data_IF_116952994496
#
_entry.id   IF_116952994496
#
_cell.length_a   1.000
_cell.length_b   1.000
_cell.length_c   1.000
_cell.angle_alpha   90.00
_cell.angle_beta   90.00
_cell.angle_gamma   90.00
#
_symmetry.space_group_name_H-M   'P 1'
#
loop_
_entity.id
_entity.type
_entity.pdbx_description
1 polymer ?
#
# COMPACT_ATOMS: atom_id res chain seq x y z
N UNK A 1 82.80 -1.94 -66.04
CA UNK A 1 82.70 -0.23 -65.91
C UNK A 1 81.33 -0.90 -66.02
N UNK A 2 80.15 -0.78 -65.16
CA UNK A 2 78.61 -0.39 -65.51
C UNK A 2 77.68 -1.22 -64.71
N UNK A 3 77.69 -0.37 -63.41
CA UNK A 3 76.65 -0.58 -62.16
C UNK A 3 75.47 -0.37 -62.99
N UNK A 4 74.41 -1.66 -62.69
CA UNK A 4 72.86 -0.89 -62.62
C UNK A 4 72.08 -1.01 -61.33
N UNK A 5 71.48 0.05 -60.58
CA UNK A 5 70.78 0.06 -59.96
C UNK A 5 69.15 -0.59 -59.33
N UNK A 6 69.03 -1.43 -58.78
CA UNK A 6 67.60 -2.01 -58.27
C UNK A 6 66.80 -0.44 -57.94
N UNK A 7 65.41 -0.33 -58.28
CA UNK A 7 64.76 0.61 -57.54
C UNK A 7 63.65 -0.33 -57.19
N UNK A 8 63.03 -0.03 -55.80
CA UNK A 8 62.19 -0.97 -55.22
C UNK A 8 61.21 0.00 -54.68
N UNK A 9 60.14 0.04 -55.44
CA UNK A 9 58.85 1.20 -55.00
C UNK A 9 58.18 0.07 -54.04
N UNK A 10 57.85 1.42 -52.92
CA UNK A 10 57.54 0.59 -51.71
C UNK A 10 56.10 1.33 -51.79
N UNK A 11 55.23 0.79 -52.74
CA UNK A 11 53.45 1.39 -51.94
C UNK A 11 53.22 1.18 -50.83
N UNK A 12 53.18 2.35 -50.45
CA UNK A 12 52.67 2.70 -48.81
C UNK A 12 51.07 2.48 -49.03
N UNK A 13 50.53 1.86 -48.73
CA UNK A 13 48.61 1.38 -48.26
C UNK A 13 48.36 2.44 -46.84
N UNK A 14 48.42 3.21 -46.85
CA UNK A 14 47.32 4.10 -46.18
C UNK A 14 45.83 3.93 -45.89
N UNK A 15 45.71 3.06 -45.12
CA UNK A 15 44.51 2.20 -44.44
C UNK A 15 43.79 3.85 -43.73
N UNK A 16 43.14 4.48 -43.90
CA UNK A 16 42.78 5.39 -43.31
C UNK A 16 41.28 4.93 -42.73
N UNK A 17 41.82 4.29 -41.14
CA UNK A 17 40.92 4.11 -40.08
C UNK A 17 39.51 5.16 -39.85
N UNK A 18 38.47 5.26 -40.55
CA UNK A 18 37.51 5.95 -40.45
C UNK A 18 36.90 5.52 -39.44
N UNK A 19 37.20 6.59 -37.87
CA UNK A 19 36.34 5.69 -36.79
C UNK A 19 35.20 6.98 -37.26
N UNK A 20 34.13 5.69 -37.40
CA UNK A 20 32.33 6.44 -37.31
C UNK A 20 32.26 6.39 -35.83
N UNK A 21 32.20 7.87 -35.34
CA UNK A 21 31.71 8.39 -34.60
C UNK A 21 30.42 7.80 -34.71
N UNK A 22 29.75 7.23 -33.83
CA UNK A 22 28.57 6.72 -33.77
C UNK A 22 27.68 7.83 -32.64
N UNK A 23 26.80 8.59 -33.94
CA UNK A 23 26.35 9.92 -33.65
C UNK A 23 25.46 9.59 -33.20
N UNK A 24 25.01 10.23 -31.10
CA UNK A 24 24.39 9.83 -30.53
C UNK A 24 23.17 10.75 -31.20
N UNK A 25 22.02 9.93 -30.73
CA UNK A 25 20.58 10.21 -31.32
C UNK A 25 20.03 11.81 -30.63
N UNK A 26 19.86 12.66 -31.37
CA UNK A 26 19.27 14.49 -31.26
C UNK A 26 17.71 14.41 -31.56
N UNK A 27 17.42 15.17 -30.81
CA UNK A 27 15.92 15.92 -31.07
C UNK A 27 16.30 17.00 -30.12
N UNK A 28 15.57 18.28 -31.17
CA UNK A 28 15.34 19.54 -30.71
C UNK A 28 14.09 19.87 -29.97
N UNK A 29 13.89 20.88 -29.07
CA UNK A 29 13.33 21.89 -28.27
C UNK A 29 13.85 23.37 -28.37
N UNK A 30 11.87 24.31 -28.51
CA UNK A 30 12.49 25.58 -28.05
C UNK A 30 12.11 25.32 -26.81
N UNK A 31 10.78 24.66 -26.11
CA UNK A 31 10.41 24.40 -24.75
C UNK A 31 11.31 23.96 -24.16
N UNK A 32 12.02 24.85 -23.07
CA UNK A 32 12.74 24.26 -21.69
C UNK A 32 11.69 22.91 -20.87
N UNK A 33 10.34 22.46 -21.03
CA UNK A 33 10.11 21.78 -20.48
C UNK A 33 9.26 20.64 -21.81
N UNK A 34 9.05 19.08 -21.46
CA UNK A 34 8.16 18.37 -22.27
C UNK A 34 7.96 17.29 -22.01
N UNK A 35 7.18 16.65 -22.46
CA UNK A 35 6.10 15.37 -22.11
C UNK A 35 6.58 14.25 -22.21
N UNK A 36 6.27 13.49 -21.40
CA UNK A 36 7.26 12.13 -21.02
C UNK A 36 5.65 10.79 -21.13
N UNK A 37 6.13 10.08 -22.58
CA UNK A 37 5.24 8.87 -22.14
C UNK A 37 5.58 7.91 -21.93
N UNK A 38 5.85 6.95 -20.47
CA UNK A 38 5.79 6.06 -20.34
C UNK A 38 5.58 4.44 -20.07
N UNK A 39 5.14 3.57 -21.18
CA UNK A 39 4.15 2.64 -21.23
C UNK A 39 2.92 3.43 -21.55
N UNK A 40 2.46 2.97 -20.87
CA UNK A 40 0.63 3.78 -20.90
C UNK A 40 0.41 4.92 -19.90
N UNK A 41 1.46 5.21 -19.29
CA UNK A 41 1.06 6.35 -18.33
C UNK A 41 1.87 8.02 -19.54
N UNK A 42 0.99 8.75 -19.14
CA UNK A 42 1.36 9.99 -20.24
C UNK A 42 1.44 11.55 -19.21
N UNK A 43 2.15 11.87 -19.15
CA UNK A 43 2.71 13.18 -18.49
C UNK A 43 2.90 14.27 -19.26
N UNK A 44 2.13 14.97 -19.21
CA UNK A 44 2.41 16.50 -19.88
C UNK A 44 3.41 17.21 -18.97
N UNK A 45 4.36 17.86 -19.40
CA UNK A 45 5.40 18.86 -19.01
C UNK A 45 5.90 18.33 -18.05
N UNK A 46 6.13 17.30 -17.73
CA UNK A 46 6.93 16.46 -16.37
C UNK A 46 8.63 17.11 -16.21
N UNK A 47 8.85 16.94 -17.43
CA UNK A 47 10.43 16.84 -17.68
C UNK A 47 11.24 18.78 -18.04
N UNK A 48 12.17 18.53 -17.17
CA UNK A 48 12.49 19.81 -17.53
C UNK A 48 13.98 19.86 -17.72
N UNK A 49 14.32 19.73 -19.00
CA UNK A 49 15.67 19.96 -20.13
C UNK A 49 16.96 20.58 -19.20
N UNK A 50 17.46 19.89 -18.19
CA UNK A 50 18.68 20.16 -17.60
C UNK A 50 20.25 20.15 -18.15
N UNK A 51 20.10 21.30 -18.75
CA UNK A 51 21.99 20.81 -19.38
C UNK A 51 23.03 20.67 -18.65
N UNK A 52 22.74 21.24 -17.49
CA UNK A 52 23.52 21.23 -16.44
C UNK A 52 24.12 19.86 -15.98
N UNK A 53 23.02 19.22 -15.89
CA UNK A 53 22.91 17.07 -15.64
C UNK A 53 23.51 16.81 -16.73
N UNK A 54 24.78 16.11 -16.93
CA UNK A 54 25.79 15.51 -17.72
C UNK A 54 26.16 14.06 -17.18
N UNK A 55 24.77 12.60 -17.82
CA UNK A 55 23.71 12.99 -17.69
C UNK A 55 22.56 13.52 -17.61
N UNK A 56 21.51 13.60 -17.43
CA UNK A 56 20.31 13.88 -17.01
C UNK A 56 19.43 13.13 -16.87
N UNK A 57 19.19 11.66 -15.71
CA UNK A 57 19.04 10.43 -16.33
C UNK A 57 17.53 10.26 -15.27
N UNK A 58 16.60 9.78 -17.01
CA UNK A 58 15.23 9.59 -16.48
C UNK A 58 15.27 7.70 -16.18
N UNK A 59 15.05 7.58 -14.93
CA UNK A 59 14.86 6.26 -14.31
C UNK A 59 13.00 5.69 -14.80
N UNK A 60 13.32 4.43 -15.27
CA UNK A 60 11.82 3.94 -15.53
C UNK A 60 11.91 2.14 -14.71
N UNK A 61 10.47 1.84 -14.81
CA UNK A 61 10.26 0.18 -14.36
C UNK A 61 9.68 -0.72 -15.53
N UNK A 62 9.34 0.25 -16.84
CA UNK A 62 8.45 -0.13 -17.63
C UNK A 62 8.85 -0.90 -18.82
N UNK A 63 9.10 -2.08 -18.48
CA UNK A 63 10.53 -3.09 -19.17
C UNK A 63 9.40 -3.65 -20.03
N UNK A 64 9.32 -3.72 -21.30
CA UNK A 64 9.14 -4.65 -22.51
C UNK A 64 8.18 -3.34 -23.08
N UNK A 65 8.21 -2.16 -22.54
CA UNK A 65 7.10 -1.11 -23.11
C UNK A 65 8.05 0.02 -23.62
N UNK A 66 7.60 0.88 -24.58
CA UNK A 66 8.08 2.32 -25.10
C UNK A 66 8.30 3.26 -23.99
N UNK A 67 9.09 3.79 -23.81
CA UNK A 67 9.30 5.62 -23.02
C UNK A 67 9.48 6.39 -24.37
N UNK A 68 8.50 7.30 -24.37
CA UNK A 68 9.07 8.89 -25.24
C UNK A 68 9.23 9.61 -24.83
N UNK A 69 10.31 10.39 -25.00
CA UNK A 69 10.02 11.95 -24.72
C UNK A 69 9.90 12.67 -26.09
N UNK A 70 9.04 13.78 -25.61
CA UNK A 70 8.18 14.82 -26.59
C UNK A 70 8.17 16.17 -26.16
N UNK A 71 9.07 16.47 -27.05
CA UNK A 71 9.25 17.83 -27.28
C UNK A 71 8.27 18.74 -28.19
N UNK A 72 8.67 20.10 -28.14
CA UNK A 72 7.57 21.16 -29.11
C UNK A 72 7.84 20.47 -30.42
N UNK A 73 9.13 20.30 -30.70
CA UNK A 73 9.79 19.76 -32.30
C UNK A 73 9.96 18.23 -32.59
N UNK A 74 10.14 17.46 -32.15
CA UNK A 74 10.75 15.90 -32.64
C UNK A 74 9.78 15.54 -31.09
N UNK A 75 10.46 13.88 -31.41
CA UNK A 75 10.17 13.14 -30.15
C UNK A 75 11.00 11.72 -30.33
N UNK A 76 11.27 11.16 -29.69
CA UNK A 76 12.41 9.58 -29.08
C UNK A 76 11.73 8.83 -28.40
N UNK A 77 11.66 7.57 -29.26
CA UNK A 77 11.00 6.36 -28.07
C UNK A 77 12.20 5.00 -28.06
N UNK A 78 12.04 4.70 -26.83
CA UNK A 78 12.91 3.80 -26.36
C UNK A 78 11.75 2.54 -25.84
N UNK A 79 12.42 1.18 -26.24
CA UNK A 79 11.56 -0.12 -25.84
C UNK A 79 12.53 -0.60 -24.69
N UNK A 80 12.44 -0.27 -23.58
CA UNK A 80 12.79 -0.75 -22.21
C UNK A 80 13.00 -2.39 -22.19
N UNK A 81 14.25 -2.36 -22.02
CA UNK A 81 15.11 -3.89 -21.82
C UNK A 81 15.47 -3.77 -20.41
N UNK A 82 15.52 -4.85 -19.57
CA UNK A 82 16.14 -5.18 -18.15
C UNK A 82 18.04 -4.68 -17.85
N UNK A 83 18.46 -4.17 -19.18
CA UNK A 83 19.64 -3.71 -19.16
C UNK A 83 19.90 -2.22 -20.23
N UNK A 84 18.52 -1.44 -20.10
CA UNK A 84 18.44 0.01 -21.05
C UNK A 84 19.01 0.80 -20.38
N UNK A 85 20.29 1.23 -21.20
CA UNK A 85 20.30 2.61 -20.99
C UNK A 85 21.15 3.15 -22.15
N UNK A 86 20.05 4.19 -22.10
CA UNK A 86 19.85 4.61 -23.84
C UNK A 86 20.19 6.40 -24.00
N UNK A 87 21.32 6.55 -24.11
CA UNK A 87 21.92 8.10 -24.05
C UNK A 87 21.17 9.10 -25.37
N UNK A 88 21.39 9.94 -25.56
CA UNK A 88 20.81 10.81 -26.12
C UNK A 88 20.75 12.56 -25.75
N UNK A 89 20.64 13.26 -27.20
CA UNK A 89 21.02 14.66 -26.81
C UNK A 89 19.65 15.28 -27.25
N UNK A 90 19.33 16.28 -26.25
CA UNK A 90 17.97 17.40 -26.53
C UNK A 90 19.10 18.54 -26.86
N UNK A 91 19.00 19.13 -28.36
CA UNK A 91 19.37 20.55 -28.53
C UNK A 91 17.80 21.31 -28.35
N UNK A 92 18.48 22.61 -27.53
CA UNK A 92 17.39 23.33 -26.87
C UNK A 92 17.91 24.74 -27.74
N UNK A 93 16.98 25.25 -28.14
CA UNK A 93 17.06 26.51 -29.16
C UNK A 93 18.12 26.73 -30.35
N UNK A 94 18.52 24.88 -31.20
CA UNK A 94 19.58 24.81 -31.64
C UNK A 94 21.08 24.76 -31.15
N UNK A 95 21.01 24.85 -29.89
CA UNK A 95 22.38 25.89 -29.48
C UNK A 95 22.79 25.08 -28.46
N UNK A 96 21.95 24.88 -27.10
CA UNK A 96 22.16 24.40 -25.80
C UNK A 96 21.96 22.77 -25.99
N UNK A 97 23.33 22.10 -25.97
CA UNK A 97 22.90 20.67 -25.71
C UNK A 97 22.80 20.36 -24.20
N UNK A 98 21.59 19.28 -24.26
CA UNK A 98 21.71 18.63 -22.57
C UNK A 98 21.54 17.42 -23.22
N UNK A 99 22.75 16.41 -22.36
CA UNK A 99 23.17 15.25 -22.51
C UNK A 99 21.57 14.29 -22.05
N UNK A 100 20.75 13.71 -22.13
CA UNK A 100 19.98 13.11 -21.50
C UNK A 100 19.97 11.47 -21.46
N UNK A 101 19.69 10.68 -20.50
CA UNK A 101 20.10 8.71 -20.42
C UNK A 101 18.14 8.42 -19.97
N UNK A 102 18.28 7.76 -20.92
CA UNK A 102 16.86 6.87 -20.16
C UNK A 102 17.37 5.37 -19.48
N UNK A 103 17.12 4.96 -18.20
CA UNK A 103 17.78 4.10 -17.84
C UNK A 103 16.71 3.48 -16.69
N UNK A 104 16.67 2.04 -17.69
CA UNK A 104 15.93 1.01 -16.95
C UNK A 104 16.29 0.78 -15.77
N UNK A 105 15.53 0.55 -14.42
CA UNK A 105 15.81 0.58 -12.75
C UNK A 105 14.54 -0.32 -12.50
N UNK A 106 14.80 -1.27 -12.12
CA UNK A 106 14.03 -2.37 -11.65
C UNK A 106 12.87 -1.07 -10.45
N UNK A 107 11.26 -1.13 -10.80
CA UNK A 107 10.81 -0.30 -9.23
C UNK A 107 10.95 -1.63 -8.40
N UNK A 108 11.23 -1.47 -7.34
CA UNK A 108 11.23 -2.53 -6.27
C UNK A 108 9.74 -2.91 -5.65
N UNK A 109 9.52 -4.15 -6.05
CA UNK A 109 7.38 -3.85 -5.77
C UNK A 109 7.56 -3.96 -4.57
N UNK A 110 6.06 -3.25 -3.99
CA UNK A 110 6.00 -3.18 -2.37
C UNK A 110 5.83 -4.44 -1.71
N UNK A 111 6.21 -5.43 -2.30
CA UNK A 111 6.24 -6.60 -1.60
C UNK A 111 8.02 -7.32 -1.59
N UNK A 112 8.75 -6.73 -2.51
CA UNK A 112 10.06 -6.44 -2.21
C UNK A 112 10.28 -5.37 -1.29
N UNK A 113 9.60 -4.32 -1.20
CA UNK A 113 9.54 -3.41 0.07
C UNK A 113 9.31 -4.14 1.73
N UNK A 114 8.26 -4.77 1.77
CA UNK A 114 7.85 -5.11 2.55
C UNK A 114 8.86 -6.73 3.14
N UNK A 115 9.55 -7.79 2.09
CA UNK A 115 10.49 -8.82 2.58
C UNK A 115 11.82 -8.00 3.22
N UNK A 116 12.39 -6.86 2.84
CA UNK A 116 13.34 -6.32 3.70
C UNK A 116 12.97 -5.38 4.91
N UNK A 117 11.80 -4.86 5.10
CA UNK A 117 10.73 -4.79 6.56
C UNK A 117 10.84 -6.21 7.37
N UNK A 118 11.41 -7.32 7.29
CA UNK A 118 10.92 -8.36 8.14
C UNK A 118 11.65 -8.80 9.46
N UNK A 119 11.92 -7.77 9.91
CA UNK A 119 12.85 -7.61 10.99
C UNK A 119 12.06 -6.53 12.48
N UNK A 120 11.44 -7.46 13.26
CA UNK A 120 10.99 -6.77 14.39
C UNK A 120 11.78 -6.83 15.75
N UNK A 121 11.73 -6.61 16.52
CA UNK A 121 12.50 -6.25 18.03
C UNK A 121 11.86 -7.00 19.08
N UNK A 122 11.84 -8.62 19.18
CA UNK A 122 10.91 -9.71 20.29
C UNK A 122 11.01 -8.80 21.66
N UNK A 123 12.41 -8.34 21.63
CA UNK A 123 12.74 -8.50 23.08
C UNK A 123 12.72 -6.81 23.76
N UNK A 124 12.07 -5.79 23.06
CA UNK A 124 11.30 -4.28 23.02
C UNK A 124 10.39 -4.41 23.73
N UNK A 125 11.03 -4.00 25.44
CA UNK A 125 9.68 -3.93 26.10
C UNK A 125 9.53 -2.70 26.73
N UNK A 126 9.35 -1.63 25.63
CA UNK A 126 9.04 -0.52 25.66
C UNK A 126 7.32 -0.37 26.43
N UNK A 127 7.09 0.56 26.86
CA UNK A 127 5.24 0.13 26.94
C UNK A 127 4.39 0.27 26.23
N UNK A 128 3.75 -0.06 25.76
CA UNK A 128 2.43 -0.07 25.33
C UNK A 128 0.98 -0.27 26.69
N UNK A 129 -0.27 0.81 26.27
CA UNK A 129 -1.22 0.53 27.14
C UNK A 129 -1.68 -1.17 27.12
N UNK A 130 -2.55 -1.46 27.54
CA UNK A 130 -2.81 -2.92 27.21
C UNK A 130 -4.00 -2.80 26.21
N UNK A 131 -4.44 -3.97 25.27
CA UNK A 131 -5.85 -4.17 24.68
C UNK A 131 -7.11 -4.21 25.39
N UNK A 132 -7.93 -3.62 25.04
CA UNK A 132 -9.24 -3.61 25.88
C UNK A 132 -10.25 -4.09 24.63
N UNK A 133 -11.50 -4.72 25.14
CA UNK A 133 -12.44 -4.76 24.75
C UNK A 133 -14.13 -4.62 24.96
N UNK A 134 -14.65 -3.62 24.83
CA UNK A 134 -16.30 -3.32 25.44
C UNK A 134 -16.75 -4.84 25.52
N UNK A 135 -17.22 -4.86 26.64
CA UNK A 135 -18.64 -6.07 26.92
C UNK A 135 -19.27 -5.86 26.20
N UNK A 136 -19.98 -7.22 25.56
CA UNK A 136 -20.99 -6.90 24.93
C UNK A 136 -22.32 -6.37 25.99
N UNK A 137 -22.01 -6.59 26.75
CA UNK A 137 -23.55 -6.10 27.56
C UNK A 137 -23.45 -4.80 27.89
N UNK A 138 -22.91 -4.18 27.07
CA UNK A 138 -22.77 -2.22 27.10
C UNK A 138 -23.99 -2.35 26.28
N UNK A 139 -25.04 -1.09 26.84
CA UNK A 139 -25.84 -0.67 26.28
C UNK A 139 -26.11 -0.53 24.69
N UNK A 140 -24.96 0.34 24.31
CA UNK A 140 -24.57 0.35 23.09
C UNK A 140 -24.56 -0.57 22.29
N UNK A 141 -23.64 -2.09 22.60
CA UNK A 141 -23.57 -2.97 21.86
C UNK A 141 -24.76 -3.59 21.88
N UNK A 142 -25.21 -4.28 22.52
CA UNK A 142 -26.91 -4.44 23.27
C UNK A 142 -27.63 -4.20 22.29
N UNK A 143 -27.62 -2.91 22.05
CA UNK A 143 -28.64 -1.91 20.98
C UNK A 143 -27.97 -2.50 19.62
N UNK A 144 -27.06 -2.45 19.23
CA UNK A 144 -26.51 -3.02 17.91
C UNK A 144 -26.78 -4.07 17.37
N UNK A 145 -26.65 -4.79 18.43
CA UNK A 145 -27.00 -6.34 18.22
C UNK A 145 -28.61 -6.79 18.22
N UNK A 146 -29.28 -5.81 18.83
CA UNK A 146 -31.11 -6.01 18.63
C UNK A 146 -31.14 -5.18 17.38
N UNK A 147 -31.45 -3.81 17.32
CA UNK A 147 -31.62 -3.43 15.98
C UNK A 147 -30.99 -3.59 14.76
N UNK A 148 -29.23 -4.56 14.69
CA UNK A 148 -29.28 -4.75 13.40
C UNK A 148 -29.88 -6.76 12.81
N UNK A 149 -30.30 -7.03 14.04
CA UNK A 149 -30.59 -8.71 14.41
C UNK A 149 -29.53 -9.45 14.45
N UNK A 150 -28.15 -8.86 14.41
CA UNK A 150 -26.96 -9.45 14.45
C UNK A 150 -26.85 -11.26 14.66
N UNK A 151 -28.01 -11.59 15.69
CA UNK A 151 -28.10 -13.24 15.78
C UNK A 151 -28.94 -13.82 14.74
N UNK A 152 -29.41 -13.36 13.73
CA UNK A 152 -30.21 -13.83 12.80
C UNK A 152 -29.14 -14.01 11.73
N UNK A 153 -28.26 -13.00 11.39
CA UNK A 153 -27.34 -12.22 10.26
C UNK A 153 -26.10 -13.75 11.03
N UNK A 154 -25.62 -13.85 12.13
CA UNK A 154 -24.57 -14.20 12.56
C UNK A 154 -24.93 -15.87 12.42
N UNK A 155 -26.14 -16.25 12.83
CA UNK A 155 -26.83 -17.64 12.69
C UNK A 155 -26.22 -18.70 13.69
N UNK A 156 -26.51 -19.82 13.70
CA UNK A 156 -26.04 -20.65 14.78
C UNK A 156 -24.87 -22.00 14.40
N UNK A 157 -24.48 -21.08 13.82
CA UNK A 157 -23.29 -22.34 13.62
C UNK A 157 -21.98 -22.17 13.99
N UNK A 158 -20.92 -22.76 13.41
CA UNK A 158 -19.55 -22.60 14.27
C UNK A 158 -19.37 -20.86 14.52
N UNK A 159 -18.18 -20.14 15.42
CA UNK A 159 -17.57 -19.19 15.83
C UNK A 159 -17.38 -18.60 14.75
N UNK A 160 -16.26 -19.52 13.65
CA UNK A 160 -16.05 -19.23 12.32
C UNK A 160 -17.21 -18.52 11.35
N UNK A 161 -18.04 -19.52 11.23
CA UNK A 161 -19.32 -19.17 10.55
C UNK A 161 -20.42 -18.12 10.85
N UNK A 162 -20.31 -17.83 11.91
CA UNK A 162 -21.06 -16.79 12.45
C UNK A 162 -19.44 -15.48 12.33
N UNK A 163 -18.38 -15.43 12.25
CA UNK A 163 -17.55 -14.40 12.01
C UNK A 163 -17.57 -14.19 10.82
N UNK A 164 -18.08 -15.14 9.99
CA UNK A 164 -17.58 -14.66 8.00
C UNK A 164 -19.12 -14.56 7.96
N UNK A 165 -20.34 -14.88 8.36
CA UNK A 165 -21.45 -14.34 7.87
C UNK A 165 -21.44 -12.97 8.07
N UNK A 166 -21.01 -12.00 9.44
CA UNK A 166 -20.84 -10.93 9.53
C UNK A 166 -20.19 -9.69 9.13
N UNK A 167 -19.19 -10.75 8.40
CA UNK A 167 -18.21 -10.00 7.44
C UNK A 167 -19.04 -10.04 5.97
N UNK A 168 -19.95 -11.18 5.50
CA UNK A 168 -20.76 -11.50 4.08
C UNK A 168 -21.15 -10.27 4.26
N UNK A 169 -22.07 -9.90 5.21
CA UNK A 169 -23.47 -9.03 5.53
C UNK A 169 -23.01 -7.75 5.81
N UNK A 170 -22.04 -7.50 6.20
CA UNK A 170 -21.23 -6.02 5.82
C UNK A 170 -21.12 -5.52 4.58
N UNK A 171 -20.35 -6.61 4.16
CA UNK A 171 -19.65 -6.39 2.67
C UNK A 171 -20.54 -6.09 1.64
N UNK A 172 -21.94 -6.87 1.93
CA UNK A 172 -23.21 -6.68 0.58
C UNK A 172 -23.60 -5.55 0.49
N UNK A 173 -23.69 -5.31 2.45
CA UNK A 173 -24.79 -4.05 2.96
C UNK A 173 -24.47 -2.80 2.59
N UNK A 174 -22.86 -2.83 2.52
CA UNK A 174 -22.36 -1.42 2.23
C UNK A 174 -21.50 -1.54 1.01
N UNK A 175 -21.55 -0.21 0.38
CA UNK A 175 -20.66 -0.32 -0.83
C UNK A 175 -19.61 0.68 -0.65
N UNK A 176 -18.29 0.18 -0.69
CA UNK A 176 -17.12 0.44 -0.92
C UNK A 176 -17.17 1.60 -1.78
N UNK A 177 -16.61 3.19 -1.20
CA UNK A 177 -16.55 4.06 -1.82
C UNK A 177 -14.86 4.92 -0.67
N UNK A 178 -13.94 4.99 -1.43
CA UNK A 178 -12.48 5.45 -1.15
C UNK A 178 -12.54 6.70 -1.00
N UNK A 179 -13.01 7.03 -2.09
CA UNK A 179 -13.19 8.66 -1.95
C UNK A 179 -14.13 9.43 -1.22
N UNK A 180 -15.15 8.99 -0.50
CA UNK A 180 -16.57 9.19 0.77
C UNK A 180 -15.85 9.77 1.82
N UNK A 181 -16.47 11.09 1.94
CA UNK A 181 -16.26 11.81 3.47
C UNK A 181 -16.74 11.06 4.26
N UNK A 182 -15.78 11.00 5.31
CA UNK A 182 -16.84 10.35 7.12
C UNK A 182 -17.67 11.51 6.99
N UNK A 183 -19.26 10.42 7.89
CA UNK A 183 -19.86 11.44 8.58
C UNK A 183 -19.59 12.09 9.61
N UNK A 184 -20.55 12.49 10.65
CA UNK A 184 -20.16 13.09 11.84
C UNK A 184 -20.01 11.80 12.75
N UNK A 185 -21.56 11.32 12.47
CA UNK A 185 -21.17 9.88 13.56
C UNK A 185 -20.79 8.54 12.96
N UNK A 186 -19.78 8.38 13.97
CA UNK A 186 -19.13 6.85 12.70
C UNK A 186 -19.21 5.74 13.82
N UNK A 187 -20.13 5.42 14.18
CA UNK A 187 -20.69 4.25 14.75
C UNK A 187 -21.71 3.35 13.49
N UNK A 188 -21.59 1.85 14.21
CA UNK A 188 -22.24 1.06 13.17
C UNK A 188 -23.97 1.25 12.80
N UNK A 189 -24.51 1.70 13.58
CA UNK A 189 -26.07 2.09 13.25
C UNK A 189 -26.23 3.36 12.58
N UNK A 190 -25.67 4.78 13.07
CA UNK A 190 -25.61 5.78 12.19
C UNK A 190 -24.63 5.54 10.48
N UNK A 191 -23.67 4.92 10.38
CA UNK A 191 -23.00 4.76 9.35
C UNK A 191 -23.96 3.56 7.98
N UNK A 192 -24.49 2.70 8.98
CA UNK A 192 -25.43 1.77 8.00
C UNK A 192 -26.64 2.56 7.84
N UNK A 193 -27.23 3.79 8.82
CA UNK A 193 -28.24 4.12 8.52
C UNK A 193 -27.93 5.75 7.40
N UNK A 194 -26.69 6.54 7.63
CA UNK A 194 -26.39 7.32 6.22
C UNK A 194 -26.63 6.76 5.02
N UNK A 195 -25.40 5.19 4.68
CA UNK A 195 -25.53 4.74 3.43
C UNK A 195 -26.83 4.34 2.85
N UNK A 196 -27.95 4.21 3.42
CA UNK A 196 -29.17 3.79 3.44
C UNK A 196 -29.85 5.17 2.49
N UNK A 197 -29.67 6.52 3.76
CA UNK A 197 -30.37 7.01 3.32
C UNK A 197 -30.09 8.18 2.04
N UNK A 198 -28.79 8.09 2.05
CA UNK A 198 -27.78 9.39 0.89
C UNK A 198 -27.80 8.23 -0.12
N UNK A 199 -27.61 7.09 -0.40
CA UNK A 199 -27.66 6.36 -1.18
C UNK A 199 -25.79 6.16 -1.46
N UNK A 200 -25.00 6.42 -0.42
CA UNK A 200 -23.68 6.66 -0.70
C UNK A 200 -22.75 5.42 0.02
N UNK A 201 -21.82 5.47 -0.42
CA UNK A 201 -20.54 4.65 -0.03
C UNK A 201 -20.09 4.32 0.91
N UNK A 202 -18.90 3.88 1.84
CA UNK A 202 -18.08 4.39 3.03
C UNK A 202 -16.85 3.75 2.22
N UNK A 203 -15.80 4.67 2.90
CA UNK A 203 -14.25 4.32 2.88
C UNK A 203 -14.10 2.37 3.57
N UNK A 204 -13.11 2.17 4.00
CA UNK A 204 -12.27 0.56 4.06
C UNK A 204 -12.24 1.61 5.72
N UNK A 205 -12.12 2.27 6.41
CA UNK A 205 -11.90 2.31 7.82
C UNK A 205 -13.82 2.67 7.88
N UNK A 206 -14.50 3.28 7.74
CA UNK A 206 -15.87 2.69 8.29
C UNK A 206 -16.72 1.12 8.16
N UNK A 207 -16.32 1.16 7.33
CA UNK A 207 -16.75 -0.60 6.71
C UNK A 207 -16.10 -1.18 8.12
N UNK A 208 -14.69 -1.35 8.35
CA UNK A 208 -13.96 -1.94 9.49
C UNK A 208 -14.71 -1.28 10.56
N UNK A 209 -14.97 -0.02 10.75
CA UNK A 209 -15.22 0.34 12.31
C UNK A 209 -16.81 -0.48 12.33
N UNK A 210 -18.35 -0.19 11.15
CA UNK A 210 -19.41 -0.82 11.27
C UNK A 210 -19.22 -2.51 12.03
N UNK A 211 -17.91 -3.34 11.01
CA UNK A 211 -17.87 -4.77 11.36
C UNK A 211 -17.08 -4.82 12.85
N UNK A 212 -16.47 -3.88 13.09
CA UNK A 212 -15.35 -4.20 14.55
C UNK A 212 -17.29 -4.28 15.52
N UNK A 213 -17.50 -3.23 15.40
CA UNK A 213 -18.54 -3.09 16.15
C UNK A 213 -19.92 -3.99 16.27
N UNK A 214 -19.83 -4.77 15.20
CA UNK A 214 -21.10 -5.89 15.23
C UNK A 214 -20.46 -7.36 16.06
N UNK A 215 -18.77 -7.36 15.48
CA UNK A 215 -18.45 -8.82 16.38
C UNK A 215 -18.23 -7.82 18.20
N UNK A 216 -18.30 -7.06 19.00
CA UNK A 216 -18.13 -6.77 20.13
C UNK A 216 -19.46 -6.65 20.22
N UNK A 217 -20.13 -6.34 19.79
CA UNK A 217 -21.98 -6.37 19.73
C UNK A 217 -22.36 -8.05 20.29
N UNK A 218 -21.76 -9.12 19.37
CA UNK A 218 -21.53 -10.72 19.76
C UNK A 218 -20.84 -11.24 20.55
N UNK A 219 -20.20 -10.33 21.67
CA UNK A 219 -18.71 -10.97 22.39
C UNK A 219 -17.85 -11.14 21.56
N UNK A 220 -17.72 -11.43 20.50
CA UNK A 220 -16.56 -11.67 19.37
C UNK A 220 -14.88 -10.58 19.93
N UNK A 221 -14.02 -11.34 20.03
CA UNK A 221 -12.85 -9.73 20.58
C UNK A 221 -12.46 -9.17 18.88
N UNK A 222 -12.33 -7.95 18.73
CA UNK A 222 -12.18 -7.57 17.38
C UNK A 222 -11.28 -6.38 17.32
N UNK A 223 -10.74 -5.76 16.98
CA UNK A 223 -9.71 -4.74 16.69
C UNK A 223 -9.63 -3.89 15.08
N UNK A 224 -10.52 -3.38 14.66
CA UNK A 224 -9.54 -2.33 13.43
C UNK A 224 -8.14 -2.13 13.19
N UNK A 225 -7.26 -2.29 12.02
CA UNK A 225 -6.33 -2.27 12.14
C UNK A 225 -5.89 -1.31 10.47
N UNK A 226 -5.05 -0.25 10.81
CA UNK A 226 -4.89 0.44 9.55
C UNK A 226 -3.80 0.07 9.07
N UNK A 227 -3.64 -0.52 7.83
CA UNK A 227 -2.68 -1.31 7.46
C UNK A 227 -1.54 0.12 6.43
N UNK A 228 -0.84 0.45 6.77
CA UNK A 228 0.13 1.92 6.25
C UNK A 228 1.18 1.18 5.33
N UNK A 229 2.04 1.58 4.15
CA UNK A 229 3.39 1.60 3.41
C UNK A 229 4.04 2.17 4.45
N UNK A 230 5.26 2.04 4.07
CA UNK A 230 6.67 2.62 4.22
C UNK A 230 6.81 3.72 4.98
N UNK A 231 6.18 4.84 3.35
CA UNK A 231 6.34 6.36 3.54
C UNK A 231 4.80 6.68 4.59
N UNK A 232 5.33 8.06 4.82
CA UNK A 232 4.75 8.55 6.01
C UNK A 232 3.58 9.85 5.18
N UNK A 233 4.12 10.19 4.00
CA UNK A 233 3.48 10.87 2.93
C UNK A 233 2.52 9.57 1.90
N UNK A 234 1.47 9.14 2.53
CA UNK A 234 0.81 8.47 0.97
C UNK A 234 -0.64 8.76 0.56
N UNK A 235 -0.74 8.49 -0.56
CA UNK A 235 -2.33 8.98 -0.94
C UNK A 235 -3.27 7.93 -0.29
N UNK A 236 -2.79 6.84 0.50
CA UNK A 236 -4.26 5.32 0.33
C UNK A 236 -3.06 4.77 1.27
N UNK A 237 -3.97 4.30 2.51
CA UNK A 237 -4.11 3.09 3.31
C UNK A 237 -5.10 2.43 3.42
N UNK A 238 -5.17 0.81 4.00
CA UNK A 238 -6.24 -0.05 3.94
C UNK A 238 -6.65 -0.22 5.38
N UNK A 239 -7.83 -0.49 5.70
CA UNK A 239 -8.20 -0.57 6.88
C UNK A 239 -9.05 -2.09 7.25
N UNK A 240 -8.92 -2.65 7.81
CA UNK A 240 -9.03 -4.21 8.31
C UNK A 240 -9.45 -5.00 9.36
N UNK A 241 -10.38 -5.61 9.88
CA UNK A 241 -10.47 -6.45 11.41
C UNK A 241 -9.21 -7.49 11.45
N UNK A 242 -9.17 -7.03 12.89
CA UNK A 242 -8.26 -8.42 13.13
C UNK A 242 -9.26 -8.98 14.48
N UNK A 243 -9.80 -10.36 13.99
CA UNK A 243 -10.87 -10.80 14.91
C UNK A 243 -10.23 -12.11 15.71
N UNK A 244 -10.35 -12.08 17.24
CA UNK A 244 -9.48 -13.63 17.97
C UNK A 244 -10.39 -14.49 17.65
N UNK A 245 -10.30 -15.48 17.25
CA UNK A 245 -10.87 -16.91 17.54
C UNK A 245 -10.90 -17.54 18.21
N UNK A 246 -11.80 -17.60 19.10
CA UNK A 246 -11.58 -18.86 20.06
C UNK A 246 -11.48 -20.60 19.98
N UNK A 247 -12.08 -20.37 18.70
CA UNK A 247 -11.70 -22.13 17.74
C UNK A 247 -10.36 -22.29 17.60
N UNK A 248 -9.43 -21.24 16.73
CA UNK A 248 -8.54 -21.73 16.44
C UNK A 248 -7.11 -20.77 18.03
N UNK A 249 -7.26 -20.02 18.24
CA UNK A 249 -6.92 -19.41 19.60
C UNK A 249 -5.62 -18.37 19.29
N UNK A 250 -6.24 -17.93 17.71
CA UNK A 250 -5.00 -16.74 17.17
C UNK A 250 -6.25 -15.95 16.53
N UNK A 251 -5.40 -14.76 16.53
CA UNK A 251 -6.51 -13.85 15.64
C UNK A 251 -6.27 -14.33 14.19
N UNK A 252 -7.51 -13.47 13.38
CA UNK A 252 -7.49 -13.93 12.08
C UNK A 252 -7.58 -12.48 10.82
N UNK A 253 -7.18 -12.84 9.94
CA UNK A 253 -7.78 -11.92 8.85
C UNK A 253 -8.99 -11.69 8.62
N UNK A 254 -9.69 -10.38 8.60
CA UNK A 254 -11.37 -9.99 8.13
C UNK A 254 -11.49 -8.50 7.18
N UNK A 255 -11.86 -8.63 6.56
CA UNK A 255 -11.62 -7.43 5.70
C UNK A 255 -13.00 -7.28 4.39
N UNK A 256 -13.93 -6.11 5.68
CA UNK A 256 -15.53 -6.32 4.78
C UNK A 256 -15.10 -5.48 3.41
N UNK A 257 -13.83 -4.38 3.20
CA UNK A 257 -14.37 -4.14 2.07
C UNK A 257 -14.28 -4.94 0.83
N UNK A 258 -13.25 -5.76 1.19
CA UNK A 258 -12.95 -6.93 -0.46
C UNK A 258 -13.76 -8.64 -0.25
N UNK A 259 -14.66 -8.49 1.00
CA UNK A 259 -15.34 -10.03 1.50
C UNK A 259 -14.10 -10.92 1.86
N UNK A 260 -13.31 -10.55 2.24
CA UNK A 260 -11.75 -10.83 2.48
C UNK A 260 -11.02 -11.49 3.36
N UNK A 261 -10.58 -12.79 3.15
CA UNK A 261 -10.16 -13.81 4.43
C UNK A 261 -9.22 -14.39 3.76
N UNK A 262 -8.26 -14.81 4.67
CA UNK A 262 -6.59 -15.26 4.06
C UNK A 262 -6.51 -17.06 4.15
N UNK A 263 -6.07 -17.72 4.15
CA UNK A 263 -6.17 -19.45 4.81
C UNK A 263 -4.74 -19.57 3.62
N UNK A 264 -4.21 -20.63 4.90
CA UNK A 264 -3.04 -21.50 4.13
C UNK A 264 -3.49 -22.86 3.18
N UNK A 265 -2.92 -23.26 3.24
CA UNK A 265 -2.91 -25.02 2.02
C UNK A 265 -3.61 -25.62 2.90
N UNK A 266 -3.85 -25.86 4.28
CA UNK A 266 -5.07 -26.46 4.52
C UNK A 266 -6.57 -26.01 4.96
N UNK A 267 -6.66 -25.27 4.79
CA UNK A 267 -7.59 -24.08 4.66
C UNK A 267 -8.16 -23.59 6.28
N UNK A 268 -6.99 -23.75 7.38
CA UNK A 268 -7.13 -23.15 8.05
C UNK A 268 -6.69 -21.35 7.91
N UNK A 269 -8.23 -20.21 8.26
CA UNK A 269 -7.81 -18.47 8.12
C UNK A 269 -6.50 -19.03 9.10
N UNK A 270 -5.88 -17.68 8.47
CA UNK A 270 -4.62 -17.03 8.92
C UNK A 270 -4.79 -15.42 9.84
N UNK A 271 -4.24 -15.00 10.44
CA UNK A 271 -4.06 -13.69 11.06
C UNK A 271 -3.24 -13.10 10.08
N UNK A 272 -3.40 -11.55 10.58
CA UNK A 272 -2.49 -10.57 9.89
C UNK A 272 -0.75 -10.90 9.57
N UNK A 273 -0.78 -11.27 11.27
CA UNK A 273 1.24 -11.49 11.34
C UNK A 273 1.57 -12.39 10.43
N UNK A 274 0.67 -13.86 10.31
CA UNK A 274 0.98 -15.10 9.65
C UNK A 274 0.87 -14.75 7.90
N UNK A 275 0.08 -13.73 7.79
CA UNK A 275 -0.22 -13.31 5.99
C UNK A 275 1.51 -12.58 6.04
N UNK A 276 1.45 -11.71 6.63
CA UNK A 276 2.53 -10.92 6.44
C UNK A 276 3.73 -11.72 6.03
N UNK A 277 4.12 -12.54 7.56
CA UNK A 277 5.17 -13.50 7.29
C UNK A 277 5.27 -14.39 6.12
N UNK A 278 3.90 -14.81 6.07
CA UNK A 278 3.88 -16.00 4.58
C UNK A 278 4.80 -15.18 3.28
N UNK A 279 4.14 -14.00 3.23
CA UNK A 279 4.42 -12.95 1.99
C UNK A 279 5.43 -12.84 1.99
N UNK A 280 6.59 -12.60 3.03
CA UNK A 280 8.25 -12.32 3.08
C UNK A 280 8.24 -13.23 2.72
N UNK A 281 8.44 -14.78 3.29
CA UNK A 281 9.05 -16.14 2.92
C UNK A 281 8.44 -16.67 1.61
N UNK A 282 7.91 -15.70 0.83
CA UNK A 282 7.27 -16.55 -0.21
C UNK A 282 6.35 -17.80 -0.24
N UNK A 283 5.60 -17.96 0.96
CA UNK A 283 5.08 -18.96 1.31
C UNK A 283 3.44 -19.08 0.95
N UNK A 284 3.06 -20.21 0.94
CA UNK A 284 1.15 -19.95 0.53
C UNK A 284 -0.14 -19.53 0.58
N UNK A 285 -0.04 -18.50 0.32
CA UNK A 285 -1.51 -18.18 0.68
C UNK A 285 -2.90 -18.39 -0.42
N UNK A 286 -3.80 -18.55 0.49
CA UNK A 286 -4.89 -19.05 -0.39
C UNK A 286 -6.08 -17.67 -0.14
N UNK A 287 -6.21 -16.65 -0.75
CA UNK A 287 -7.58 -16.07 -0.79
C UNK A 287 -8.53 -16.11 -0.68
N UNK A 288 -9.76 -16.18 -0.39
CA UNK A 288 -11.12 -16.65 -0.39
C UNK A 288 -11.77 -16.78 -1.71
N UNK A 289 -12.16 -17.59 -2.75
CA UNK A 289 -13.03 -17.43 -3.97
C UNK A 289 -13.57 -16.52 -3.98
N UNK A 290 -14.65 -15.86 -2.99
CA UNK A 290 -15.32 -14.86 -3.70
C UNK A 290 -15.11 -13.52 -3.02
N UNK A 291 -13.97 -13.64 -2.90
CA UNK A 291 -13.36 -11.91 -2.45
C UNK A 291 -13.53 -11.01 -3.78
N UNK A 292 -14.24 -10.01 -3.63
CA UNK A 292 -14.54 -9.14 -4.37
C UNK A 292 -14.60 -8.03 -4.03
N UNK A 293 -14.33 -6.77 -5.13
CA UNK A 293 -14.84 -5.11 -4.79
C UNK A 293 -16.66 -5.41 -4.83
N UNK A 294 -17.34 -5.34 -4.33
CA UNK A 294 -18.79 -5.52 -4.35
C UNK A 294 -19.41 -5.51 -5.59
N UNK A 295 -18.70 -6.78 -6.11
CA UNK A 295 -19.27 -7.82 -6.88
C UNK A 295 -19.08 -6.73 -8.41
N UNK A 296 -18.15 -5.24 -8.16
CA UNK A 296 -17.50 -4.82 -9.44
C UNK A 296 -16.31 -5.66 -10.03
N UNK A 297 -15.70 -6.27 -9.41
CA UNK A 297 -14.46 -6.79 -9.69
C UNK A 297 -14.29 -8.21 -8.43
N UNK A 298 -13.69 -9.24 -9.05
CA UNK A 298 -13.10 -10.42 -8.52
C UNK A 298 -11.42 -9.48 -7.74
N UNK A 299 -11.01 -10.19 -6.57
CA UNK A 299 -9.76 -10.23 -6.22
C UNK A 299 -9.26 -11.04 -6.52
N UNK A 300 -7.61 -10.84 -6.86
CA UNK A 300 -7.34 -12.09 -6.83
C UNK A 300 -5.72 -12.02 -5.96
N UNK A 301 -5.22 -13.32 -5.45
CA UNK A 301 -4.01 -13.35 -4.89
C UNK A 301 -2.87 -12.45 -5.41
N UNK A 302 -2.66 -12.29 -6.25
CA UNK A 302 -2.21 -11.68 -7.05
C UNK A 302 -1.97 -10.30 -6.56
N UNK A 303 -3.03 -9.78 -7.02
CA UNK A 303 -3.26 -8.02 -7.13
C UNK A 303 -3.48 -7.88 -5.43
N UNK A 304 -4.58 -8.62 -4.97
CA UNK A 304 -4.87 -8.03 -3.78
C UNK A 304 -3.53 -8.63 -2.36
N UNK A 305 -3.30 -9.39 -2.63
CA UNK A 305 -2.04 -10.13 -1.55
C UNK A 305 -0.52 -9.92 -1.48
N UNK A 306 -0.19 -9.71 -2.85
CA UNK A 306 1.31 -9.68 -3.25
C UNK A 306 1.22 -8.26 -4.23
N UNK A 307 0.59 -7.44 -4.36
CA UNK A 307 0.92 -6.21 -4.79
C UNK A 307 0.28 -5.17 -3.71
N UNK A 308 -1.18 -4.94 -3.97
CA UNK A 308 -1.95 -4.05 -2.64
C UNK A 308 -2.00 -4.32 -1.10
N UNK A 309 -1.81 -5.67 -1.23
CA UNK A 309 -1.87 -5.47 0.69
C UNK A 309 0.06 -5.62 1.27
N UNK A 310 0.87 -5.95 -0.10
CA UNK A 310 2.18 -6.10 0.54
C UNK A 310 2.88 -4.72 0.49
N UNK A 311 1.91 -3.46 0.07
CA UNK A 311 1.77 -2.24 0.29
C UNK A 311 1.85 -1.67 1.82
N UNK A 312 0.26 -2.11 2.59
CA UNK A 312 -0.08 -1.86 3.34
C UNK A 312 0.04 -2.77 4.80
N UNK A 313 1.33 -3.45 4.45
CA UNK A 313 1.65 -4.38 5.76
C UNK A 313 2.72 -4.09 6.00
N UNK A 314 2.94 -2.94 6.01
CA UNK A 314 4.57 -2.49 5.90
C UNK A 314 4.09 -2.16 7.97
N UNK A 315 3.07 -0.89 7.72
CA UNK A 315 3.05 -0.35 9.40
C UNK A 315 1.50 -0.51 9.89
N UNK A 316 1.41 -0.82 10.94
CA UNK A 316 0.54 -1.58 11.38
C UNK A 316 -0.36 -0.44 12.67
N UNK A 317 -1.44 -0.16 12.70
CA UNK A 317 -1.83 1.02 13.62
C UNK A 317 -3.46 0.40 14.32
N UNK A 318 -3.46 0.30 15.42
CA UNK A 318 -4.60 0.36 15.84
C UNK A 318 -5.17 0.56 17.52
N UNK A 319 -6.65 1.08 17.07
CA UNK A 319 -7.20 1.75 18.62
C UNK A 319 -6.66 0.72 19.64
N UNK A 320 -6.38 1.14 20.88
CA UNK A 320 -5.59 0.46 22.21
C UNK A 320 -7.20 -0.21 22.92
N UNK A 321 -8.43 0.62 23.02
CA UNK A 321 -9.75 0.34 23.00
C UNK A 321 -10.80 0.51 22.29
N UNK A 322 -11.11 -1.10 22.11
CA UNK A 322 -11.65 -1.31 20.86
C UNK A 322 -13.83 -1.41 21.84
N UNK A 323 -14.15 -0.20 21.18
CA UNK A 323 -14.94 -0.11 21.93
C UNK A 323 -16.36 0.84 20.99
N UNK A 324 -17.80 0.64 21.17
CA UNK A 324 -18.66 1.78 20.60
C UNK A 324 -18.15 2.56 19.97
N UNK A 325 -18.71 3.63 18.77
CA UNK A 325 -18.01 4.62 18.53
C UNK A 325 -16.71 5.40 18.93
N UNK A 326 -15.68 5.18 18.57
CA UNK A 326 -14.61 5.16 18.42
C UNK A 326 -14.44 6.69 17.87
N UNK A 327 -14.30 6.45 16.62
CA UNK A 327 -14.18 7.09 15.32
C UNK A 327 -14.73 8.58 15.52
N UNK A 328 -16.41 8.52 16.52
CA UNK A 328 -16.70 9.34 16.82
C UNK A 328 -16.12 11.08 17.05
N UNK A 329 -15.74 11.90 16.98
CA UNK A 329 -15.55 12.81 17.45
C UNK A 329 -16.59 13.82 18.82
N UNK A 330 -15.68 13.72 19.87
CA UNK A 330 -16.99 14.24 20.93
C UNK A 330 -16.03 14.72 21.71
N UNK A 331 -16.76 16.26 22.33
CA UNK A 331 -15.68 16.85 23.47
C UNK A 331 -14.83 16.24 23.89
N UNK A 332 -13.87 16.60 24.64
CA UNK A 332 -13.11 16.24 25.93
C UNK A 332 -12.67 14.68 25.27
N UNK A 333 -13.00 13.82 24.26
CA UNK A 333 -12.81 12.19 24.06
C UNK A 333 -11.31 12.44 24.34
N UNK A 334 -10.72 11.15 24.75
CA UNK A 334 -9.32 10.88 24.11
C UNK A 334 -9.44 9.41 23.77
N UNK A 335 -8.44 9.10 22.70
CA UNK A 335 -8.51 8.02 21.37
C UNK A 335 -6.66 7.80 21.93
N UNK A 336 -6.32 6.84 22.38
CA UNK A 336 -4.91 6.15 22.10
C UNK A 336 -5.05 5.26 21.15
N UNK A 337 -3.72 4.75 20.03
CA UNK A 337 -3.56 4.43 19.26
C UNK A 337 -2.22 4.24 19.85
N UNK A 338 -2.01 2.58 19.56
CA UNK A 338 -0.10 1.60 19.21
C UNK A 338 -0.09 1.19 17.93
N UNK A 339 0.92 1.91 17.14
CA UNK A 339 1.72 1.16 16.09
C UNK A 339 2.81 0.21 16.07
N UNK A 340 3.21 -0.73 15.63
CA UNK A 340 3.92 -2.00 15.11
C UNK A 340 4.76 -0.99 13.75
N UNK A 341 6.03 -1.28 14.21
CA UNK A 341 6.68 -0.68 13.11
C UNK A 341 7.11 -1.80 13.02
N UNK A 342 8.32 -2.11 11.90
CA UNK A 342 9.62 -3.31 11.66
C UNK A 342 11.10 -1.98 11.82
N UNK A 343 11.97 -2.46 11.79
CA UNK A 343 13.30 -1.96 12.55
C UNK A 343 13.87 -1.12 11.61
N UNK A 344 13.43 -0.81 10.31
CA UNK A 344 13.91 -0.05 9.28
C UNK A 344 12.59 0.86 8.95
N UNK A 345 11.41 0.80 9.31
CA UNK A 345 10.55 2.03 9.84
C UNK A 345 11.07 3.50 9.89
N UNK A 346 10.65 4.29 9.36
CA UNK A 346 11.05 5.81 9.18
C UNK A 346 11.12 6.68 10.44
N UNK A 347 9.54 6.92 11.00
CA UNK A 347 9.59 7.30 12.30
C UNK A 347 9.61 6.75 13.86
N UNK A 348 10.74 5.62 13.98
CA UNK A 348 11.03 4.92 15.08
C UNK A 348 10.57 5.56 16.30
N UNK A 349 10.83 7.03 16.41
CA UNK A 349 10.62 8.35 17.78
C UNK A 349 9.72 9.12 17.07
N UNK A 350 9.51 9.74 18.42
CA UNK A 350 9.41 9.53 19.83
C UNK A 350 8.73 8.11 20.10
N UNK A 351 8.51 7.16 20.69
CA UNK A 351 8.17 5.79 21.04
C UNK A 351 5.89 6.78 21.66
N UNK A 352 6.13 7.88 22.76
CA UNK A 352 4.56 8.12 23.16
C UNK A 352 4.36 9.59 22.57
N UNK A 353 3.34 10.03 21.50
CA UNK A 353 3.00 11.34 21.40
C UNK A 353 1.65 12.07 22.04
N UNK A 354 1.35 12.94 22.43
CA UNK A 354 0.21 13.32 22.76
C UNK A 354 0.00 14.86 21.90
N UNK A 355 -1.50 14.69 21.01
CA UNK A 355 -1.64 16.09 20.34
C UNK A 355 -3.33 15.52 21.07
N UNK A 356 -3.89 17.71 21.11
CA UNK A 356 -5.06 17.74 21.22
C UNK A 356 -5.78 19.00 20.48
N UNK A 357 -6.84 17.90 19.54
CA UNK A 357 -7.38 19.40 18.22
C UNK A 357 -7.46 20.31 18.91
N UNK A 358 -7.56 21.50 19.11
CA UNK A 358 -8.09 22.65 19.37
C UNK A 358 -9.57 22.95 19.13
N UNK A 359 -10.42 22.85 17.73
CA UNK A 359 -11.32 23.01 17.44
C UNK A 359 -12.20 21.54 18.24
N UNK A 360 -12.16 20.81 18.61
CA UNK A 360 -12.86 19.52 19.08
C UNK A 360 -12.11 18.99 20.22
N UNK A 361 -11.21 19.60 20.87
CA UNK A 361 -10.89 18.94 22.41
C UNK A 361 -10.59 17.76 22.46
N UNK A 362 -10.35 16.72 20.90
CA UNK A 362 -10.10 15.31 21.37
C UNK A 362 -8.64 15.12 21.36
N UNK A 363 -8.13 14.33 22.38
CA UNK A 363 -6.72 14.16 22.69
C UNK A 363 -6.49 12.93 22.29
N UNK A 364 -5.61 12.68 20.97
CA UNK A 364 -5.14 11.55 20.21
C UNK A 364 -3.28 11.12 21.35
N UNK A 365 -3.41 9.90 22.04
CA UNK A 365 -2.28 9.33 22.06
C UNK A 365 -1.90 8.36 21.62
N UNK A 366 -0.39 8.07 20.75
CA UNK A 366 -0.18 7.62 20.04
C UNK A 366 1.11 6.58 21.07
N UNK A 367 1.15 5.57 20.78
CA UNK A 367 2.25 4.58 20.80
C UNK A 367 3.26 3.72 20.02
N UNK A 368 4.57 3.73 19.90
CA UNK A 368 4.76 2.70 19.24
C UNK A 368 5.44 1.86 19.53
N UNK A 369 5.66 0.56 18.95
CA UNK A 369 6.29 -0.03 19.50
C UNK A 369 6.89 -1.43 18.09
N UNK A 370 8.39 -2.26 18.48
CA UNK A 370 8.44 -2.51 17.41
C UNK A 370 8.53 -4.41 17.80
N UNK A 371 7.93 -4.40 19.20
CA UNK A 371 7.66 -5.47 19.58
C UNK A 371 6.07 -6.47 19.12
N UNK A 372 6.20 -7.46 18.07
CA UNK A 372 4.92 -7.96 17.50
C UNK A 372 4.41 -8.71 18.75
N UNK A 373 4.73 -9.09 19.75
CA UNK A 373 4.37 -10.12 21.10
C UNK A 373 3.16 -9.00 21.92
N UNK A 374 3.65 -7.86 21.87
CA UNK A 374 3.34 -6.57 22.67
C UNK A 374 2.01 -6.36 21.83
N UNK A 375 2.51 -5.92 20.48
CA UNK A 375 0.84 -5.66 19.73
C UNK A 375 -0.16 -7.02 19.67
N UNK A 376 0.38 -8.32 18.91
CA UNK A 376 -0.97 -9.10 18.78
C UNK A 376 -0.86 -10.08 20.09
N UNK A 377 -0.72 -9.50 21.30
CA UNK A 377 -1.27 -9.96 22.19
C UNK A 377 -2.60 -10.40 22.53
N UNK A 378 -3.07 -11.73 22.69
CA UNK A 378 -4.07 -12.29 22.78
C UNK A 378 -4.76 -11.32 23.68
N UNK A 379 -6.53 -11.51 23.64
CA UNK A 379 -7.37 -10.67 24.35
C UNK A 379 -7.12 -10.84 26.05
N UNK A 380 -7.00 -10.33 27.15
CA UNK A 380 -6.79 -10.72 27.93
C UNK A 380 -8.91 -10.87 28.26
N UNK A 381 -8.67 -12.21 29.53
CA UNK A 381 -10.31 -12.47 30.00
C UNK A 381 -11.03 -11.91 30.22
#
# INVERSE_FOLDING_TARGET
MKSKITLLLFFIFFAQLATSQQNIPTIKAISKKLDIRDGKTYKKQSWNISPQLNPDVYETSSLGKKVTFITDKDSISVKIKKNTQFDFVILLNDSVKAYTQIKYKAATSRLEILKKAAKYNYSDNRFIPEFTYQSMENPNLMKIRKDLKLDSIAGTGSETSQILNLLHWVHRIIRHDGSSYNPALKNAIDLIKICKTENRGLNCRMMATILNECYLAMGIKSRYITCMPKETDFDDCHVINMVYSNEFKKWIWIDPTFDAYVMNEKGELLGIQEVRERLINGKTLILNPEANWNNKATQTKEYYLETYMAKNLYRLKTPVYSEYDTETVKDGKEIAYVELLPLDGIEQTPQKTESTNTKTNVKTISYKTNNPNLFWAKPTK
#
